data_IF_037668259823
#
_entry.id   IF_037668259823
#
_cell.length_a   1.000
_cell.length_b   1.000
_cell.length_c   1.000
_cell.angle_alpha   90.00
_cell.angle_beta   90.00
_cell.angle_gamma   90.00
#
_symmetry.space_group_name_H-M   'P 1'
#
loop_
_entity.id
_entity.type
_entity.pdbx_description
1 polymer ?
#
# COMPACT_ATOMS: atom_id res chain seq x y z
N UNK A 1 -22.83 5.01 -1.57
CA UNK A 1 -22.78 4.87 -3.25
C UNK A 1 -23.94 5.85 -3.79
N UNK A 2 -23.49 6.93 -4.21
CA UNK A 2 -24.27 7.98 -4.93
C UNK A 2 -24.53 7.82 -5.76
N UNK A 3 -25.81 7.77 -6.70
CA UNK A 3 -26.05 7.71 -8.21
C UNK A 3 -26.85 9.16 -8.56
N UNK A 4 -25.75 9.47 -9.75
CA UNK A 4 -25.95 10.75 -10.25
C UNK A 4 -27.31 10.29 -11.32
N UNK A 5 -28.02 11.48 -12.11
CA UNK A 5 -27.96 10.80 -13.16
C UNK A 5 -27.31 11.12 -14.38
N UNK A 6 -27.42 9.99 -15.15
CA UNK A 6 -26.33 10.23 -16.77
C UNK A 6 -25.60 8.51 -16.51
N UNK A 7 -24.39 8.54 -16.88
CA UNK A 7 -23.85 7.54 -16.96
C UNK A 7 -23.11 7.19 -15.38
N UNK A 8 -23.31 6.29 -14.97
CA UNK A 8 -22.12 6.43 -13.79
C UNK A 8 -21.43 4.82 -14.07
N UNK A 9 -20.40 5.17 -13.84
CA UNK A 9 -19.39 3.60 -13.75
C UNK A 9 -18.98 3.23 -12.70
N UNK A 10 -19.30 2.35 -11.99
CA UNK A 10 -19.33 1.89 -10.63
C UNK A 10 -17.74 0.40 -10.88
N UNK A 11 -16.64 0.75 -10.17
CA UNK A 11 -15.93 -0.48 -9.85
C UNK A 11 -15.83 -1.44 -8.59
N UNK A 12 -15.80 -2.50 -8.74
CA UNK A 12 -15.53 -3.14 -6.94
C UNK A 12 -14.11 -3.45 -6.92
N UNK A 13 -14.20 -3.41 -5.80
CA UNK A 13 -12.58 -3.78 -5.49
C UNK A 13 -12.46 -4.79 -4.72
N UNK A 14 -11.35 -5.97 -4.39
CA UNK A 14 -11.53 -6.52 -3.51
C UNK A 14 -9.97 -6.63 -3.17
N UNK A 15 -10.02 -6.27 -1.93
CA UNK A 15 -8.58 -6.24 -0.90
C UNK A 15 -8.46 -7.57 -0.90
N UNK A 16 -7.96 -8.23 -1.22
CA UNK A 16 -7.47 -9.94 -1.01
C UNK A 16 -6.72 -9.69 0.35
N UNK A 17 -5.21 -9.09 0.88
CA UNK A 17 -4.95 -8.56 2.07
C UNK A 17 -5.62 -8.83 3.25
N UNK A 18 -6.80 -7.99 3.28
CA UNK A 18 -7.57 -7.90 4.20
C UNK A 18 -9.05 -8.80 4.15
N UNK A 19 -9.09 -9.21 2.99
CA UNK A 19 -10.45 -9.99 3.03
C UNK A 19 -10.29 -11.10 2.68
N UNK A 20 -8.90 -12.27 2.17
CA UNK A 20 -8.62 -13.63 2.75
C UNK A 20 -8.20 -13.84 4.28
N UNK A 21 -9.47 -14.73 4.74
CA UNK A 21 -9.17 -15.44 5.69
C UNK A 21 -8.98 -16.94 5.58
N UNK A 22 -8.35 -17.41 6.40
CA UNK A 22 -7.88 -19.58 6.06
C UNK A 22 -8.81 -20.02 6.95
N UNK A 23 -9.88 -20.41 7.23
CA UNK A 23 -10.59 -20.84 8.38
C UNK A 23 -10.28 -22.34 9.07
N UNK A 24 -9.72 -22.21 10.10
CA UNK A 24 -8.69 -23.37 10.57
C UNK A 24 -9.78 -24.48 10.17
N UNK A 25 -9.02 -25.66 9.37
CA UNK A 25 -9.40 -26.83 9.19
C UNK A 25 -10.46 -27.15 8.33
N UNK A 26 -10.53 -25.79 7.00
CA UNK A 26 -11.56 -26.37 6.00
C UNK A 26 -10.60 -25.95 4.65
N UNK A 27 -11.06 -26.29 3.31
CA UNK A 27 -10.55 -26.52 2.13
C UNK A 27 -11.02 -25.13 1.40
N UNK A 28 -11.35 -24.09 1.92
CA UNK A 28 -11.68 -23.06 1.21
C UNK A 28 -11.35 -21.44 1.48
N UNK A 29 -11.06 -20.73 1.07
CA UNK A 29 -11.02 -19.48 2.27
C UNK A 29 -12.09 -18.33 2.00
N UNK A 30 -12.83 -17.64 2.81
CA UNK A 30 -13.77 -16.78 3.39
C UNK A 30 -12.54 -15.85 2.82
N UNK A 31 -14.03 -14.43 2.05
CA UNK A 31 -13.95 -13.47 1.83
C UNK A 31 -14.46 -12.14 2.62
N UNK A 32 -14.23 -11.96 3.35
CA UNK A 32 -14.71 -10.70 4.27
C UNK A 32 -15.08 -9.79 3.81
N UNK A 33 -16.65 -9.13 4.16
CA UNK A 33 -17.08 -8.20 3.02
C UNK A 33 -16.56 -6.92 3.34
N UNK A 34 -15.92 -6.47 4.43
CA UNK A 34 -14.88 -5.64 4.81
C UNK A 34 -14.11 -5.33 3.95
N UNK A 35 -13.36 -6.14 3.01
CA UNK A 35 -12.87 -5.83 1.92
C UNK A 35 -13.33 -5.68 0.54
N UNK A 36 -14.75 -5.43 0.89
CA UNK A 36 -14.74 -5.51 -0.90
C UNK A 36 -15.64 -3.85 -0.80
N UNK A 37 -14.99 -3.00 -1.75
CA UNK A 37 -15.46 -1.74 -2.12
C UNK A 37 -15.98 -1.57 -3.31
N UNK A 38 -17.09 -0.15 -3.38
CA UNK A 38 -17.69 0.05 -4.15
C UNK A 38 -17.41 1.30 -4.69
N UNK A 39 -16.61 1.31 -5.43
CA UNK A 39 -16.23 3.16 -5.96
C UNK A 39 -16.82 3.64 -7.16
N UNK A 40 -17.30 4.77 -7.41
CA UNK A 40 -17.35 5.40 -8.78
C UNK A 40 -16.46 6.00 -9.24
N UNK A 41 -16.06 5.62 -10.01
CA UNK A 41 -14.86 5.38 -10.79
C UNK A 41 -14.50 7.21 -11.46
N UNK A 42 -15.80 7.62 -12.12
CA UNK A 42 -16.10 9.26 -12.10
C UNK A 42 -15.89 10.30 -10.91
N UNK A 43 -15.72 9.47 -10.03
CA UNK A 43 -15.73 10.49 -8.35
C UNK A 43 -13.94 9.89 -8.25
N UNK A 44 -13.30 9.39 -8.19
CA UNK A 44 -12.10 8.63 -7.69
C UNK A 44 -11.13 9.39 -8.70
N UNK A 45 -9.91 8.79 -8.12
CA UNK A 45 -8.51 9.06 -8.86
C UNK A 45 -7.44 8.73 -8.49
N UNK A 46 -6.28 8.67 -8.90
CA UNK A 46 -5.41 7.13 -9.20
C UNK A 46 -4.08 7.89 -8.19
N UNK A 47 -3.39 7.15 -7.71
CA UNK A 47 -1.72 7.26 -7.04
C UNK A 47 -1.33 6.22 -7.75
N UNK A 48 0.39 6.85 -8.42
CA UNK A 48 0.68 5.75 -8.85
C UNK A 48 2.44 6.63 -8.72
N UNK A 49 3.44 5.87 -8.92
CA UNK A 49 4.77 6.55 -9.28
C UNK A 49 5.76 5.23 -9.53
N UNK A 50 7.23 5.51 -9.64
CA UNK A 50 8.04 4.77 -9.44
C UNK A 50 8.99 4.67 -8.07
N UNK A 51 9.60 3.74 -7.47
CA UNK A 51 10.41 3.24 -6.76
C UNK A 51 11.57 3.54 -7.08
N UNK A 52 12.93 4.66 -6.53
CA UNK A 52 14.33 4.23 -7.79
C UNK A 52 14.67 3.03 -7.57
N UNK A 53 15.84 2.54 -8.23
CA UNK A 53 16.56 1.35 -7.86
C UNK A 53 17.46 1.42 -6.83
N UNK A 54 17.98 3.04 -6.61
CA UNK A 54 18.48 3.67 -5.13
C UNK A 54 17.74 3.55 -3.97
N UNK A 55 16.87 3.89 -4.26
CA UNK A 55 16.12 4.11 -2.83
C UNK A 55 15.72 2.17 -2.31
N UNK A 56 14.95 1.17 -3.94
CA UNK A 56 14.80 -0.39 -3.62
C UNK A 56 15.86 -1.03 -3.01
N UNK A 57 17.09 -1.05 -3.37
CA UNK A 57 18.41 -1.33 -3.27
C UNK A 57 18.80 -0.48 -1.04
N UNK A 58 18.54 0.70 -1.28
CA UNK A 58 18.64 1.00 0.41
C UNK A 58 17.83 0.25 0.92
N UNK A 59 16.70 0.32 0.99
CA UNK A 59 16.07 -0.62 1.77
C UNK A 59 16.60 -2.06 2.14
N UNK A 60 16.62 -2.35 1.25
CA UNK A 60 17.22 -3.81 1.25
C UNK A 60 18.65 -4.19 2.07
N UNK A 61 19.29 -3.11 1.69
CA UNK A 61 20.74 -3.06 2.50
C UNK A 61 20.98 -2.47 3.92
N UNK A 62 19.62 -1.59 4.44
CA UNK A 62 19.12 -1.43 5.35
C UNK A 62 18.86 -2.43 6.76
N UNK A 63 19.76 -2.43 7.90
CA UNK A 63 19.86 -3.43 8.91
C UNK A 63 18.16 -3.72 9.79
N UNK A 64 17.66 -2.45 9.82
CA UNK A 64 16.55 -2.19 10.30
C UNK A 64 15.45 -2.19 9.60
N UNK A 65 15.72 -1.83 8.48
CA UNK A 65 14.31 -2.23 7.38
C UNK A 65 14.56 -3.26 6.80
N UNK A 66 15.66 -4.23 6.30
CA UNK A 66 15.74 -5.48 5.75
C UNK A 66 16.23 -6.21 6.57
N UNK A 67 15.19 -6.32 7.69
CA UNK A 67 15.62 -7.52 8.59
C UNK A 67 15.81 -8.84 8.23
N UNK A 68 16.70 -9.53 7.60
CA UNK A 68 16.64 -10.61 7.26
C UNK A 68 16.74 -11.91 8.37
N UNK A 69 15.43 -11.77 9.17
CA UNK A 69 15.23 -12.35 9.93
C UNK A 69 15.14 -13.85 8.87
N UNK A 70 16.06 -14.40 9.19
CA UNK A 70 16.27 -16.10 8.61
C UNK A 70 16.24 -16.20 7.32
N UNK A 71 16.57 -15.38 6.34
CA UNK A 71 16.72 -15.41 5.07
C UNK A 71 15.66 -15.70 3.96
N UNK A 72 14.63 -14.59 4.72
CA UNK A 72 13.17 -14.32 4.04
C UNK A 72 13.54 -13.19 2.73
N UNK A 73 13.28 -13.01 1.43
CA UNK A 73 13.67 -12.16 0.56
C UNK A 73 12.43 -10.45 1.15
N UNK A 74 13.22 -9.64 1.05
CA UNK A 74 12.33 -8.64 1.20
C UNK A 74 11.42 -8.62 0.03
N UNK A 75 9.83 -8.18 0.48
CA UNK A 75 8.86 -7.60 -0.28
C UNK A 75 8.45 -6.43 0.01
N UNK A 76 8.88 -5.84 -1.13
CA UNK A 76 8.61 -3.68 -1.49
C UNK A 76 6.92 -3.76 -1.42
N UNK A 77 6.37 -3.14 -0.78
CA UNK A 77 5.03 -2.50 -0.81
C UNK A 77 5.14 -1.00 -0.68
N UNK A 78 4.10 -0.23 -1.00
CA UNK A 78 3.64 1.18 -0.44
C UNK A 78 2.52 1.13 -0.06
N UNK A 79 2.05 1.39 1.32
CA UNK A 79 1.51 1.65 2.33
C UNK A 79 0.67 3.07 1.75
N UNK A 80 -0.44 2.85 1.73
CA UNK A 80 -1.63 4.29 1.97
C UNK A 80 -2.01 4.78 3.02
N UNK A 81 -2.24 5.87 3.91
CA UNK A 81 -2.75 6.22 4.82
C UNK A 81 -3.71 7.16 5.20
N UNK A 82 -4.87 7.65 5.71
CA UNK A 82 -5.99 8.54 5.35
C UNK A 82 -5.09 9.50 6.11
N UNK A 83 -5.08 11.01 5.42
CA UNK A 83 -4.64 12.07 5.90
C UNK A 83 -3.42 12.55 6.06
N UNK A 84 -3.18 13.41 6.46
CA UNK A 84 -1.08 13.78 6.62
C UNK A 84 -0.73 13.56 7.91
N UNK A 85 0.09 12.22 7.82
CA UNK A 85 0.69 11.54 8.94
C UNK A 85 1.75 11.84 9.17
N UNK A 86 2.69 11.12 10.45
CA UNK A 86 3.87 11.11 10.61
C UNK A 86 4.25 9.93 10.59
N UNK A 87 5.56 9.19 10.26
CA UNK A 87 6.20 8.37 10.01
C UNK A 87 6.02 7.48 10.87
N UNK A 88 5.96 8.14 12.35
CA UNK A 88 6.26 7.00 13.59
C UNK A 88 4.36 6.42 14.07
N UNK A 89 3.74 7.16 13.02
CA UNK A 89 2.17 6.66 13.41
C UNK A 89 1.60 5.66 12.61
N UNK A 90 2.51 5.53 11.38
CA UNK A 90 2.12 4.53 10.31
C UNK A 90 2.92 2.87 10.97
N UNK A 91 1.51 2.49 10.73
CA UNK A 91 1.34 0.67 11.08
C UNK A 91 1.09 0.11 10.31
N UNK A 92 1.25 -1.20 10.16
CA UNK A 92 0.64 -2.56 8.85
C UNK A 92 -1.05 -2.10 8.80
N UNK A 93 -1.51 -3.28 8.15
CA UNK A 93 -2.85 -3.80 8.37
C UNK A 93 -3.41 -3.98 9.65
N UNK A 94 -2.79 -4.60 9.98
CA UNK A 94 -3.24 -5.48 11.62
C UNK A 94 -3.20 -4.13 13.06
N UNK A 95 -2.20 -2.92 12.56
CA UNK A 95 -2.28 -1.99 13.81
C UNK A 95 -3.09 -1.83 13.99
N UNK A 96 -2.98 -1.33 15.46
CA UNK A 96 -3.85 -0.32 16.63
C UNK A 96 -3.25 0.43 17.33
N UNK A 97 -4.20 1.29 17.59
CA UNK A 97 -3.70 2.67 18.08
C UNK A 97 -2.89 2.23 19.12
N UNK A 98 -1.40 3.40 18.97
CA UNK A 98 -1.29 4.33 18.65
C UNK A 98 -1.24 4.54 17.31
N UNK A 99 -0.34 3.13 16.23
CA UNK A 99 -0.30 3.27 14.87
C UNK A 99 -1.48 3.09 14.54
N UNK A 100 -1.60 3.44 13.21
CA UNK A 100 -2.66 3.72 12.02
C UNK A 100 -2.43 2.68 11.13
N UNK A 101 -3.75 1.64 10.92
CA UNK A 101 -3.44 0.58 9.94
C UNK A 101 -3.90 1.76 8.47
N UNK A 102 -2.93 1.05 7.40
CA UNK A 102 -3.23 1.92 5.88
C UNK A 102 -4.61 1.52 5.50
N UNK A 103 -5.08 2.45 4.57
CA UNK A 103 -6.38 2.73 3.79
C UNK A 103 -6.26 1.62 2.32
N UNK A 104 -4.87 1.27 1.66
CA UNK A 104 -4.69 0.66 0.96
C UNK A 104 -3.34 0.20 0.95
N UNK A 105 -3.20 -1.22 0.52
CA UNK A 105 -1.41 -1.23 0.25
C UNK A 105 -1.25 -1.70 -1.62
N UNK A 106 -0.19 -1.16 -1.94
CA UNK A 106 -0.01 -1.51 -3.51
C UNK A 106 1.35 -2.48 -3.55
N UNK A 107 2.01 -3.92 -3.88
CA UNK A 107 2.90 -4.01 -3.64
C UNK A 107 3.52 -3.44 -5.18
N UNK A 108 5.33 -3.31 -4.74
CA UNK A 108 5.81 -2.93 -5.78
C UNK A 108 6.29 -3.82 -7.08
N UNK A 109 5.65 -3.59 -8.28
CA UNK A 109 5.89 -4.14 -9.19
C UNK A 109 7.35 -4.42 -9.42
N UNK A 110 8.20 -5.36 -10.35
CA UNK A 110 9.01 -5.17 -11.27
C UNK A 110 9.12 -5.26 -12.41
N UNK A 111 9.49 -4.65 -13.40
CA UNK A 111 8.83 -4.85 -14.80
C UNK A 111 10.61 -4.32 -15.30
N UNK A 112 10.47 -4.48 -17.08
CA UNK A 112 11.59 -4.39 -18.17
C UNK A 112 10.93 -2.74 -18.68
N UNK A 113 12.16 -1.91 -18.95
CA UNK A 113 11.66 -0.93 -19.34
C UNK A 113 11.86 -1.20 -21.20
N UNK A 114 11.30 -0.47 -22.58
CA UNK A 114 11.92 -0.94 -23.90
C UNK A 114 13.57 -1.34 -23.99
N UNK A 115 13.96 -0.27 -23.41
CA UNK A 115 15.70 -0.61 -23.48
C UNK A 115 16.41 -1.24 -21.88
N UNK A 116 15.33 -2.35 -21.86
CA UNK A 116 15.91 -3.27 -20.78
C UNK A 116 16.16 -2.98 -19.80
N UNK A 117 15.93 -2.10 -19.29
CA UNK A 117 16.20 -1.75 -17.30
C UNK A 117 15.62 -2.06 -16.66
N UNK A 118 15.67 -2.37 -15.72
CA UNK A 118 14.60 -3.15 -14.53
C UNK A 118 14.02 -1.61 -14.11
N UNK A 119 12.78 -1.30 -14.15
CA UNK A 119 11.74 -0.61 -13.25
C UNK A 119 10.85 -1.09 -11.83
N UNK A 120 10.55 -0.33 -11.05
CA UNK A 120 9.70 -0.97 -10.30
C UNK A 120 9.10 0.24 -10.17
N UNK A 121 7.38 -0.25 -10.24
CA UNK A 121 6.69 0.62 -10.19
C UNK A 121 5.06 0.26 -8.86
N UNK A 122 4.46 1.42 -8.74
CA UNK A 122 3.19 0.90 -8.14
C UNK A 122 1.91 1.85 -8.01
N UNK A 123 0.57 1.37 -7.89
CA UNK A 123 -0.50 2.14 -8.63
C UNK A 123 -1.50 2.13 -7.18
N UNK A 124 -2.62 2.85 -6.88
CA UNK A 124 -3.68 2.55 -5.98
C UNK A 124 -4.37 3.21 -6.94
N UNK A 125 -5.35 2.48 -7.53
CA UNK A 125 -6.93 2.75 -8.44
C UNK A 125 -7.99 3.25 -7.84
N UNK A 126 -8.60 4.31 -7.85
CA UNK A 126 -9.85 4.65 -7.58
C UNK A 126 -9.96 5.07 -6.01
N UNK A 127 -8.88 5.57 -5.68
CA UNK A 127 -9.06 6.36 -3.94
C UNK A 127 -10.28 7.55 -4.61
N UNK A 128 -11.03 7.65 -3.83
CA UNK A 128 -11.77 8.97 -3.19
C UNK A 128 -10.87 9.90 -3.07
N UNK A 129 -10.91 11.29 -3.45
CA UNK A 129 -10.59 12.35 -3.92
C UNK A 129 -10.31 12.75 -2.33
N UNK A 130 -9.03 13.24 -1.95
CA UNK A 130 -8.38 13.64 -0.72
C UNK A 130 -7.05 13.79 -0.09
N UNK A 131 -6.61 13.93 0.60
CA UNK A 131 -5.73 14.31 1.49
C UNK A 131 -5.16 12.92 2.07
N UNK A 132 -3.89 12.16 1.63
CA UNK A 132 -3.49 11.32 2.04
C UNK A 132 -1.84 11.36 2.57
N UNK A 133 -1.27 9.92 2.72
CA UNK A 133 0.16 9.58 3.64
C UNK A 133 0.57 8.91 2.43
N UNK A 134 1.84 8.64 2.63
CA UNK A 134 2.25 7.26 1.26
C UNK A 134 3.94 6.66 2.34
N UNK A 135 3.72 5.50 2.87
CA UNK A 135 4.99 5.06 3.23
C UNK A 135 5.44 4.00 2.30
N UNK A 136 6.54 3.68 2.45
CA UNK A 136 7.39 2.64 1.11
C UNK A 136 7.98 1.75 2.42
N UNK A 137 7.70 0.30 2.10
CA UNK A 137 8.60 -0.72 2.86
C UNK A 137 9.22 -1.61 2.00
N UNK A 138 10.15 -2.17 2.61
CA UNK A 138 10.58 -3.37 2.20
C UNK A 138 10.51 -4.46 3.11
N UNK A 139 9.95 -4.43 4.30
CA UNK A 139 9.55 -5.42 5.51
C UNK A 139 8.38 -6.27 5.43
N UNK A 140 7.63 -5.81 3.64
CA UNK A 140 6.31 -6.19 4.15
C UNK A 140 5.63 -7.76 3.76
N UNK A 141 6.78 -8.44 4.34
CA UNK A 141 7.12 -9.82 4.36
C UNK A 141 6.10 -10.08 6.32
N UNK A 142 6.03 -9.26 6.89
CA UNK A 142 6.22 -9.50 8.03
C UNK A 142 4.30 -8.91 8.50
N UNK A 143 3.87 -8.16 7.41
CA UNK A 143 2.11 -7.85 7.64
C UNK A 143 1.54 -8.74 7.08
N UNK A 144 1.09 -9.81 8.31
CA UNK A 144 0.24 -10.58 7.90
C UNK A 144 -1.43 -10.05 8.83
N UNK A 145 -2.43 -10.30 7.76
CA UNK A 145 -3.63 -10.20 8.44
C UNK A 145 -3.96 -10.14 9.42
N UNK A 146 -3.84 -11.33 10.07
CA UNK A 146 -4.38 -12.04 11.24
C UNK A 146 -3.30 -11.77 12.69
N UNK A 147 -2.14 -10.90 12.39
CA UNK A 147 -1.56 -10.59 13.38
C UNK A 147 -1.76 -8.87 13.70
N UNK A 148 -2.28 -8.76 14.82
CA UNK A 148 -2.70 -7.62 15.99
C UNK A 148 -1.88 -6.86 16.10
N UNK A 149 -0.28 -6.81 15.72
CA UNK A 149 0.80 -6.57 16.49
C UNK A 149 0.95 -5.19 16.37
N UNK A 150 1.64 -4.93 17.75
CA UNK A 150 2.45 -3.50 17.88
C UNK A 150 3.63 -3.71 17.09
N UNK A 151 4.45 -2.33 17.04
CA UNK A 151 5.63 -2.68 16.23
C UNK A 151 6.57 -3.14 16.70
N UNK A 152 6.91 -4.37 17.20
CA UNK A 152 8.06 -5.30 17.68
C UNK A 152 7.58 -6.62 16.53
N UNK A 153 6.68 -6.80 15.56
CA UNK A 153 7.33 -7.71 14.83
C UNK A 153 8.18 -7.32 13.29
N UNK A 154 8.86 -6.53 13.31
CA UNK A 154 9.68 -6.06 12.26
C UNK A 154 9.26 -5.21 11.13
N UNK A 155 7.63 -4.99 10.97
CA UNK A 155 7.34 -3.81 10.42
C UNK A 155 8.16 -2.31 10.30
N UNK A 156 8.57 -2.17 9.46
CA UNK A 156 8.82 -0.57 9.09
C UNK A 156 8.89 0.14 8.55
N UNK A 157 8.24 1.21 8.17
CA UNK A 157 8.04 2.59 7.06
C UNK A 157 9.17 2.79 6.93
N UNK A 158 10.04 2.36 5.62
CA UNK A 158 11.31 3.15 5.23
C UNK A 158 11.37 4.50 5.37
N UNK A 159 10.66 4.65 4.32
CA UNK A 159 10.17 6.29 3.79
C UNK A 159 8.71 6.70 3.59
N UNK A 160 8.82 7.77 3.65
CA UNK A 160 7.08 8.37 3.59
C UNK A 160 7.19 9.61 2.88
N UNK A 161 6.19 9.98 2.66
CA UNK A 161 5.66 11.31 1.95
C UNK A 161 4.24 11.73 2.62
N UNK A 162 4.58 13.32 2.45
CA UNK A 162 2.90 13.46 3.05
C UNK A 162 2.84 15.15 3.04
N UNK A 163 1.53 16.12 2.37
CA UNK A 163 0.51 15.05 1.81
C UNK A 163 1.47 14.81 0.75
N UNK A 164 -0.41 13.88 0.28
CA UNK A 164 -0.13 13.22 -1.01
C UNK A 164 -1.76 13.77 -1.10
N UNK A 165 -2.05 14.80 -2.51
CA UNK A 165 -3.86 14.64 -2.43
C UNK A 165 -4.11 13.65 -4.14
N UNK A 166 -5.58 13.41 -3.88
CA UNK A 166 -5.50 12.65 -4.71
C UNK A 166 -6.81 13.68 -5.10
N UNK A 167 -6.88 13.92 -6.30
CA UNK A 167 -8.11 14.94 -7.35
C UNK A 167 -8.64 13.53 -8.32
N UNK A 168 -10.36 14.17 -8.08
CA UNK A 168 -11.12 13.17 -8.93
C UNK A 168 -10.45 13.68 -10.29
N UNK A 169 -10.64 12.56 -11.03
CA UNK A 169 -10.96 11.85 -12.33
C UNK A 169 -8.56 12.36 -12.59
N UNK A 170 -7.78 12.49 -11.57
CA UNK A 170 -6.45 12.66 -11.80
C UNK A 170 -5.92 11.95 -11.98
N UNK A 171 -4.51 11.90 -12.07
CA UNK A 171 -3.66 10.78 -11.91
C UNK A 171 -2.52 11.59 -11.18
N UNK A 172 -2.46 11.45 -9.66
CA UNK A 172 -1.27 11.88 -8.50
C UNK A 172 -0.19 10.80 -9.10
N UNK A 173 0.59 11.60 -9.06
CA UNK A 173 2.44 11.25 -9.77
C UNK A 173 3.27 10.90 -8.43
N UNK A 174 3.78 10.13 -7.47
CA UNK A 174 4.41 10.32 -6.74
C UNK A 174 5.61 9.42 -6.60
N UNK A 175 6.94 10.10 -6.71
CA UNK A 175 8.09 8.93 -6.93
C UNK A 175 8.64 8.90 -5.44
N UNK A 176 8.90 7.66 -5.09
CA UNK A 176 9.73 7.43 -4.35
C UNK A 176 11.20 7.18 -4.20
N UNK A 177 12.02 8.39 -4.38
CA UNK A 177 13.40 8.64 -4.27
C UNK A 177 13.87 8.69 -2.85
N UNK A 178 14.99 8.63 -2.64
CA UNK A 178 16.44 9.28 -1.51
C UNK A 178 15.84 10.80 -1.42
N UNK A 179 15.94 10.49 0.08
CA UNK A 179 15.68 12.04 0.51
C UNK A 179 17.20 12.67 0.99
N UNK A 180 17.77 13.90 0.06
CA UNK A 180 18.77 14.37 0.07
C UNK A 180 19.52 14.70 1.61
#
# INVERSE_FOLDING_TARGET
>A
VKVHTGHNSYVVEFDLRKGLADPTGKDYMNMNSNAVSLVNASESGHIGGEVSEIQYQACEADSAASNAINDVPAVHSVYLYAGSMDRSTMGDMGAMEPLQAPVAVANVNESQDEEGNTTYSYEFGYMGPGTYSIGYTCTAYVDTPDNHETSEDGFLIYQHYTPVDVIEGEHTEQDINPIL
#
